data_IF_262407639818
#
_entry.id   IF_262407639818
#
_cell.length_a   1.000
_cell.length_b   1.000
_cell.length_c   1.000
_cell.angle_alpha   90.00
_cell.angle_beta   90.00
_cell.angle_gamma   90.00
#
_symmetry.space_group_name_H-M   'P 1'
#
loop_
_entity.id
_entity.type
_entity.pdbx_description
1 polymer ?
#
# COMPACT_ATOMS: atom_id res chain seq x y z
N UNK A 1 -2.70 -12.81 17.77
CA UNK A 1 -2.66 -11.63 16.88
C UNK A 1 -0.85 -11.83 16.85
N UNK A 2 0.07 -12.13 17.65
CA UNK A 2 1.43 -11.99 17.43
C UNK A 2 1.51 -13.03 16.70
N UNK A 3 1.18 -14.31 16.42
CA UNK A 3 1.14 -15.35 15.54
C UNK A 3 1.56 -14.84 13.88
N UNK A 4 0.24 -13.87 13.44
CA UNK A 4 -0.34 -13.39 12.29
C UNK A 4 0.71 -12.45 11.99
N UNK A 5 1.40 -11.97 13.27
CA UNK A 5 2.53 -10.71 12.99
C UNK A 5 3.87 -11.60 12.66
N UNK A 6 4.50 -12.37 13.28
CA UNK A 6 5.47 -12.54 13.09
C UNK A 6 5.89 -13.62 11.33
N UNK A 7 4.46 -14.28 11.22
CA UNK A 7 4.39 -15.00 10.39
C UNK A 7 4.15 -13.88 8.90
N UNK A 8 3.66 -12.73 8.70
CA UNK A 8 3.99 -11.33 7.98
C UNK A 8 5.24 -11.24 7.68
N UNK A 9 6.21 -11.18 9.11
CA UNK A 9 7.53 -10.82 9.06
C UNK A 9 8.31 -11.83 8.04
N UNK A 10 8.02 -13.30 8.47
CA UNK A 10 8.92 -14.13 7.96
C UNK A 10 8.77 -14.31 6.62
N UNK A 11 7.77 -13.87 6.24
CA UNK A 11 6.70 -14.20 4.72
C UNK A 11 6.96 -15.74 4.53
N UNK A 12 6.84 -16.60 5.47
CA UNK A 12 6.72 -17.97 5.19
C UNK A 12 5.17 -18.42 5.47
N UNK A 13 4.97 -19.05 4.05
CA UNK A 13 3.22 -19.23 3.63
C UNK A 13 3.17 -21.09 4.13
N UNK A 14 3.97 -21.62 4.03
CA UNK A 14 3.46 -23.04 4.18
C UNK A 14 3.56 -23.30 5.49
N UNK A 15 3.73 -22.40 6.75
CA UNK A 15 3.66 -22.67 8.04
C UNK A 15 2.18 -22.08 8.15
N UNK A 16 1.47 -21.99 7.74
CA UNK A 16 -0.10 -21.72 7.66
C UNK A 16 -0.94 -22.90 8.57
N UNK A 17 -0.53 -24.21 7.83
CA UNK A 17 -0.87 -25.36 8.01
C UNK A 17 -0.64 -26.19 9.32
N UNK A 18 0.25 -25.93 10.36
CA UNK A 18 0.35 -26.63 11.66
C UNK A 18 1.47 -25.81 12.67
N UNK A 19 2.33 -26.00 12.20
CA UNK A 19 3.67 -25.35 13.07
C UNK A 19 3.99 -24.50 14.12
N UNK A 20 3.66 -24.28 15.03
CA UNK A 20 3.38 -23.10 15.58
C UNK A 20 4.68 -22.77 16.29
N UNK A 21 6.04 -22.58 15.82
CA UNK A 21 7.01 -22.29 16.01
C UNK A 21 7.73 -20.96 16.26
N UNK A 22 7.44 -20.50 16.95
CA UNK A 22 7.36 -18.74 16.87
C UNK A 22 9.01 -18.63 16.96
N UNK A 23 9.80 -19.59 17.58
CA UNK A 23 11.33 -19.20 17.53
C UNK A 23 11.89 -19.21 16.40
N UNK A 24 11.23 -20.22 15.05
CA UNK A 24 11.75 -19.97 14.25
C UNK A 24 11.11 -19.09 13.03
N UNK A 25 9.96 -18.18 13.35
CA UNK A 25 9.80 -17.02 13.09
C UNK A 25 10.42 -15.93 13.33
N UNK A 26 10.93 -15.72 14.23
CA UNK A 26 11.65 -14.86 15.46
C UNK A 26 12.95 -15.06 14.55
N UNK A 27 13.76 -16.04 14.25
CA UNK A 27 14.68 -16.34 13.50
C UNK A 27 15.20 -15.55 12.45
N UNK A 28 13.78 -16.24 11.57
CA UNK A 28 13.81 -15.68 9.83
C UNK A 28 13.71 -14.18 9.94
N UNK A 29 12.60 -13.60 10.71
CA UNK A 29 12.20 -12.23 10.79
C UNK A 29 13.54 -11.51 10.87
N UNK A 30 14.12 -11.92 11.84
CA UNK A 30 15.35 -11.44 11.93
C UNK A 30 16.30 -11.23 10.96
N UNK A 31 16.98 -12.01 10.47
CA UNK A 31 17.76 -12.79 9.19
C UNK A 31 17.09 -11.94 8.34
N UNK A 32 15.88 -11.63 7.53
CA UNK A 32 15.51 -10.79 6.61
C UNK A 32 15.28 -9.06 7.35
N UNK A 33 15.35 -9.01 8.33
CA UNK A 33 15.66 -7.69 8.96
C UNK A 33 17.29 -7.03 8.81
N UNK A 34 17.85 -8.21 9.35
CA UNK A 34 19.42 -7.62 8.57
C UNK A 34 19.82 -7.65 7.64
N UNK A 35 18.99 -8.65 6.16
CA UNK A 35 19.34 -8.47 5.10
C UNK A 35 18.78 -7.26 4.08
N UNK A 36 17.85 -6.79 4.76
CA UNK A 36 17.53 -5.73 4.19
C UNK A 36 17.39 -4.43 5.17
N UNK A 37 18.18 -4.36 6.13
CA UNK A 37 18.57 -3.05 6.57
C UNK A 37 19.36 -2.28 5.96
N UNK A 38 19.09 -0.84 5.67
CA UNK A 38 19.73 0.35 4.95
C UNK A 38 20.66 1.03 5.70
N UNK A 39 21.98 0.17 5.99
CA UNK A 39 22.90 1.22 6.54
C UNK A 39 23.69 2.49 6.34
N UNK A 40 23.53 1.80 5.12
CA UNK A 40 24.03 3.08 4.31
C UNK A 40 23.93 3.11 2.42
N UNK A 41 23.25 4.07 2.00
CA UNK A 41 22.94 4.38 0.35
C UNK A 41 23.69 5.32 -0.34
N UNK A 42 24.00 4.88 -2.23
CA UNK A 42 24.60 6.09 -2.81
C UNK A 42 23.37 6.70 -3.46
N UNK A 43 23.85 7.90 -3.45
CA UNK A 43 22.58 8.78 -4.28
C UNK A 43 23.32 10.07 -4.90
N UNK A 44 23.39 9.98 -6.29
CA UNK A 44 24.14 10.70 -7.25
C UNK A 44 25.61 10.75 -6.83
N UNK A 45 25.94 9.14 -6.49
CA UNK A 45 27.49 8.90 -6.16
C UNK A 45 27.79 9.58 -4.76
N UNK A 46 27.12 10.23 -4.26
CA UNK A 46 27.51 10.63 -2.80
C UNK A 46 27.07 9.27 -1.82
N UNK A 47 27.49 8.64 -1.06
CA UNK A 47 27.28 7.80 0.43
C UNK A 47 26.95 8.75 1.13
N UNK A 48 25.51 8.05 1.50
CA UNK A 48 24.72 8.30 3.03
C UNK A 48 24.71 7.58 3.96
N UNK A 49 25.46 7.75 5.36
CA UNK A 49 25.46 6.64 5.94
C UNK A 49 24.89 7.26 7.35
N UNK A 50 24.73 8.70 7.83
CA UNK A 50 23.31 8.33 9.20
C UNK A 50 22.45 8.22 8.70
N UNK A 51 21.44 7.90 9.34
CA UNK A 51 20.27 7.38 9.17
C UNK A 51 19.04 8.90 8.75
N UNK A 52 19.24 10.31 9.26
CA UNK A 52 18.65 11.13 9.26
C UNK A 52 19.14 11.22 7.61
N UNK A 53 20.26 11.34 6.91
CA UNK A 53 20.78 11.70 5.68
C UNK A 53 20.25 10.94 4.89
N UNK A 54 20.04 9.47 5.23
CA UNK A 54 19.54 8.50 4.17
C UNK A 54 18.19 8.81 3.81
N UNK A 55 17.20 9.05 5.01
CA UNK A 55 15.75 9.08 4.93
C UNK A 55 15.76 10.61 4.18
N UNK A 56 16.40 12.12 4.24
CA UNK A 56 16.40 12.66 3.54
C UNK A 56 16.60 12.76 2.16
N UNK A 57 17.48 11.98 1.79
CA UNK A 57 18.30 12.11 0.22
C UNK A 57 17.21 11.05 -0.33
N UNK A 58 17.05 10.19 0.17
CA UNK A 58 15.82 8.78 -0.48
C UNK A 58 14.77 9.93 -1.06
N UNK A 59 14.20 10.49 0.12
CA UNK A 59 13.03 11.55 -0.05
C UNK A 59 13.13 12.30 -0.83
N UNK A 60 14.09 13.18 -1.06
CA UNK A 60 14.40 14.09 -2.11
C UNK A 60 14.39 13.39 -3.45
N UNK A 61 15.35 12.61 -3.16
CA UNK A 61 15.28 11.99 -4.85
C UNK A 61 14.07 11.09 -4.85
N UNK A 62 13.17 10.99 -4.46
CA UNK A 62 12.04 10.01 -5.06
C UNK A 62 11.21 11.63 -5.33
N UNK A 63 11.22 12.76 -4.43
CA UNK A 63 10.22 13.95 -5.01
C UNK A 63 10.48 14.29 -6.46
N UNK A 64 12.03 14.39 -6.45
CA UNK A 64 12.68 14.93 -7.91
C UNK A 64 11.70 14.05 -8.68
N UNK A 65 11.92 12.50 -8.94
CA UNK A 65 11.47 11.39 -9.37
C UNK A 65 10.15 11.76 -10.15
N UNK A 66 9.16 11.68 -8.94
CA UNK A 66 8.06 11.55 -8.99
C UNK A 66 7.52 13.06 -9.06
N UNK A 67 8.00 14.27 -9.30
CA UNK A 67 7.64 15.68 -9.81
C UNK A 67 7.27 15.88 -10.99
N UNK A 68 6.37 16.42 -11.46
CA UNK A 68 5.90 16.55 -12.72
C UNK A 68 6.93 17.69 -13.36
N UNK A 69 7.91 17.48 -14.28
CA UNK A 69 8.60 18.38 -15.05
C UNK A 69 7.00 18.97 -16.14
N UNK A 70 7.08 20.39 -15.70
CA UNK A 70 5.58 20.63 -17.08
C UNK A 70 5.67 20.85 -17.97
N UNK A 71 7.21 20.71 -18.64
CA UNK A 71 7.08 20.67 -20.15
C UNK A 71 6.77 19.81 -21.40
N UNK A 72 6.51 18.83 -20.67
CA UNK A 72 5.98 17.57 -21.78
C UNK A 72 4.70 17.42 -21.10
N UNK A 73 3.77 17.58 -22.00
CA UNK A 73 2.16 16.63 -21.60
C UNK A 73 2.06 15.84 -23.09
N UNK A 74 1.82 14.23 -22.31
CA UNK A 74 0.95 13.49 -23.42
C UNK A 74 -0.19 14.28 -24.51
N UNK A 75 0.22 14.63 -25.62
CA UNK A 75 -1.55 14.86 -26.31
C UNK A 75 -2.30 13.81 -26.60
N UNK A 76 -3.47 13.77 -26.29
CA UNK A 76 -4.44 12.57 -26.03
C UNK A 76 -5.89 13.06 -26.91
N UNK A 77 -5.50 14.21 -27.52
CA UNK A 77 -6.17 14.23 -28.40
C UNK A 77 -6.33 13.92 -29.48
N UNK A 78 -6.91 12.81 -29.98
CA UNK A 78 -7.26 11.61 -30.61
C UNK A 78 -6.89 9.99 -30.71
N UNK A 79 -6.96 9.79 -29.50
CA UNK A 79 -7.00 8.50 -29.03
C UNK A 79 -8.47 8.41 -28.86
N UNK A 80 -9.41 7.28 -29.99
CA UNK A 80 -10.04 6.92 -29.52
C UNK A 80 -10.30 6.06 -28.26
N UNK A 81 -11.92 6.65 -27.35
CA UNK A 81 -11.83 6.11 -26.59
C UNK A 81 -12.90 5.65 -25.86
N UNK A 82 -13.12 4.33 -25.72
CA UNK A 82 -14.75 3.56 -25.94
C UNK A 82 -15.62 4.59 -25.09
N UNK A 83 -16.85 5.15 -25.58
CA UNK A 83 -17.50 5.35 -24.65
C UNK A 83 -18.10 5.05 -24.06
N UNK A 84 -18.64 5.45 -22.46
CA UNK A 84 -19.42 4.34 -21.99
C UNK A 84 -21.00 5.10 -22.61
N UNK A 85 -21.75 3.65 -22.00
CA UNK A 85 -23.41 4.40 -22.35
C UNK A 85 -23.90 4.99 -21.13
N UNK A 86 -24.95 5.82 -21.42
CA UNK A 86 -25.61 6.09 -20.14
C UNK A 86 -26.32 5.57 -19.29
N UNK A 87 -26.30 4.48 -19.15
CA UNK A 87 -26.52 3.55 -18.53
C UNK A 87 -25.16 2.77 -17.31
N UNK A 88 -24.40 2.87 -17.98
CA UNK A 88 -22.46 2.73 -17.22
C UNK A 88 -22.20 4.08 -16.56
N UNK A 89 -22.51 4.75 -16.91
CA UNK A 89 -22.09 6.61 -16.34
C UNK A 89 -23.18 6.52 -15.10
N UNK A 90 -24.29 6.36 -15.46
CA UNK A 90 -25.54 6.21 -14.20
C UNK A 90 -24.84 5.57 -12.83
N UNK A 91 -24.77 4.05 -12.93
CA UNK A 91 -24.21 2.93 -12.57
C UNK A 91 -22.91 3.75 -11.75
N UNK A 92 -21.63 4.22 -12.18
CA UNK A 92 -20.93 4.72 -11.69
C UNK A 92 -20.89 6.07 -11.03
N UNK A 93 -22.13 6.71 -10.83
CA UNK A 93 -22.38 8.17 -10.36
C UNK A 93 -23.19 7.40 -9.04
N UNK A 94 -23.47 6.21 -8.49
CA UNK A 94 -24.31 5.75 -7.47
C UNK A 94 -23.44 6.03 -6.48
N UNK A 95 -24.00 6.30 -5.14
CA UNK A 95 -23.46 6.33 -4.00
C UNK A 95 -22.81 4.56 -3.52
N UNK A 96 -21.68 4.76 -3.06
CA UNK A 96 -21.34 3.59 -2.28
C UNK A 96 -22.05 2.91 -1.47
N UNK A 97 -22.45 1.62 -1.74
CA UNK A 97 -23.19 0.55 -0.93
C UNK A 97 -22.81 0.07 0.07
N UNK A 98 -23.38 -0.35 1.42
CA UNK A 98 -22.26 -1.59 2.42
C UNK A 98 -22.17 -2.62 1.80
N UNK A 99 -22.76 -2.96 1.38
CA UNK A 99 -22.89 -4.51 0.17
C UNK A 99 -21.57 -4.80 -0.36
N UNK A 100 -21.79 -3.49 -0.85
CA UNK A 100 -20.02 -3.52 -1.83
C UNK A 100 -18.86 -2.82 -1.25
N UNK A 101 -18.68 -2.33 -0.28
CA UNK A 101 -17.47 -1.98 0.16
C UNK A 101 -17.41 -2.90 1.18
N UNK A 102 -18.63 -3.94 2.03
CA UNK A 102 -18.53 -5.07 2.78
C UNK A 102 -17.63 -6.33 2.01
N UNK A 103 -18.22 -6.54 0.72
CA UNK A 103 -17.91 -7.79 -0.45
C UNK A 103 -16.19 -7.50 -0.66
N UNK A 104 -15.88 -6.31 -1.06
CA UNK A 104 -14.48 -5.97 -1.26
C UNK A 104 -13.97 -5.98 -0.19
N UNK A 105 -13.79 -5.71 0.82
CA UNK A 105 -13.22 -6.25 2.22
C UNK A 105 -13.18 -7.82 2.35
N UNK A 106 -14.43 -8.08 2.84
CA UNK A 106 -13.95 -9.64 2.67
C UNK A 106 -13.15 -10.60 1.53
N UNK A 107 -13.27 -9.98 0.78
CA UNK A 107 -12.47 -10.76 -0.14
C UNK A 107 -10.70 -10.46 -0.52
N UNK A 108 -10.52 -9.00 0.27
CA UNK A 108 -8.74 -8.46 0.63
C UNK A 108 -7.96 -10.08 1.31
N UNK A 109 -7.41 -10.20 0.91
CA UNK A 109 -5.86 -11.03 1.43
C UNK A 109 -5.80 -10.28 2.92
N UNK A 110 -5.76 -11.11 4.11
CA UNK A 110 -5.99 -10.94 5.23
C UNK A 110 -4.20 -10.34 6.01
N UNK A 111 -3.44 -11.47 5.07
CA UNK A 111 -1.87 -11.25 5.41
C UNK A 111 -1.53 -10.15 5.22
N UNK A 112 -2.28 -8.86 3.60
CA UNK A 112 -1.35 -8.03 3.31
C UNK A 112 -0.54 -7.15 4.45
N UNK A 113 0.30 -6.43 3.85
CA UNK A 113 1.32 -5.53 5.08
C UNK A 113 0.70 -4.36 5.31
N UNK A 114 0.90 -4.19 6.86
CA UNK A 114 0.87 -3.14 7.41
C UNK A 114 0.88 -1.79 6.59
N UNK A 115 0.09 -0.86 7.09
CA UNK A 115 0.21 0.41 6.06
C UNK A 115 0.66 1.43 8.07
N UNK A 116 0.56 2.74 7.42
CA UNK A 116 1.06 3.90 8.76
C UNK A 116 -0.19 3.62 9.83
N UNK A 117 -1.61 3.56 9.30
CA UNK A 117 -2.71 3.12 10.34
C UNK A 117 -2.27 2.08 11.50
N UNK A 118 -1.17 0.97 11.13
CA UNK A 118 -0.77 -0.47 11.71
C UNK A 118 -1.95 -1.49 11.85
N UNK A 119 -3.16 -1.36 11.33
CA UNK A 119 -4.25 -1.65 11.04
C UNK A 119 -4.24 -3.20 10.25
N UNK A 120 -4.13 -4.51 10.46
CA UNK A 120 -4.25 -5.89 9.59
C UNK A 120 -5.86 -5.77 8.64
N UNK A 121 -5.86 -5.83 7.32
CA UNK A 121 -6.80 -6.56 6.63
C UNK A 121 -7.84 -7.08 7.47
N UNK A 122 -7.62 -8.48 8.50
CA UNK A 122 -7.82 -9.30 9.07
C UNK A 122 -8.80 -8.48 10.16
N UNK A 123 -8.13 -7.38 10.76
CA UNK A 123 -8.70 -6.33 11.52
C UNK A 123 -9.94 -6.04 11.37
N UNK A 124 -9.94 -5.17 10.25
CA UNK A 124 -10.93 -4.51 9.36
C UNK A 124 -12.03 -5.82 9.47
N UNK A 125 -12.10 -6.83 8.74
CA UNK A 125 -13.06 -7.84 8.72
C UNK A 125 -13.44 -8.69 9.78
N UNK A 126 -12.21 -8.59 10.78
CA UNK A 126 -13.06 -9.02 12.10
C UNK A 126 -14.14 -8.32 12.82
N UNK A 127 -13.53 -7.07 12.71
CA UNK A 127 -14.23 -6.17 13.56
C UNK A 127 -15.37 -5.50 12.43
N UNK A 128 -15.66 -5.89 11.57
CA UNK A 128 -16.78 -5.16 10.57
C UNK A 128 -17.52 -4.74 11.39
N UNK A 129 -18.61 -5.71 12.23
CA UNK A 129 -20.37 -4.48 12.79
C UNK A 129 -19.32 -3.70 13.70
N UNK A 130 -17.96 -3.30 14.13
CA UNK A 130 -17.83 -2.27 15.28
C UNK A 130 -17.62 -1.03 14.53
N UNK A 131 -17.02 -1.17 13.11
CA UNK A 131 -16.65 -0.33 12.86
C UNK A 131 -16.63 0.16 11.13
N UNK A 132 -18.42 -0.15 10.83
CA UNK A 132 -18.67 -0.31 9.44
C UNK A 132 -19.20 1.60 9.35
N UNK A 133 -19.81 1.51 10.40
CA UNK A 133 -20.72 3.08 10.36
C UNK A 133 -19.28 4.20 9.87
N UNK A 134 -18.04 4.25 10.58
CA UNK A 134 -17.01 4.91 10.33
C UNK A 134 -16.63 4.42 8.92
N UNK A 135 -16.32 3.51 8.98
CA UNK A 135 -15.78 2.95 7.00
C UNK A 135 -17.13 3.85 6.37
N UNK A 136 -18.28 3.71 6.72
CA UNK A 136 -19.44 4.32 5.47
C UNK A 136 -19.86 5.64 5.07
N UNK A 137 -19.55 5.91 6.76
CA UNK A 137 -19.07 7.74 6.45
C UNK A 137 -17.44 8.24 5.64
N UNK A 138 -16.87 7.72 5.85
CA UNK A 138 -15.74 7.72 4.77
C UNK A 138 -15.72 7.68 3.79
N UNK A 139 -16.59 6.37 3.28
CA UNK A 139 -16.83 6.36 1.55
C UNK A 139 -17.76 7.23 1.11
N UNK A 140 -18.92 7.65 2.07
CA UNK A 140 -19.68 8.73 1.99
C UNK A 140 -19.34 10.17 1.72
N UNK A 141 -18.16 10.72 2.57
CA UNK A 141 -17.34 11.74 2.45
C UNK A 141 -16.48 11.70 1.00
N UNK A 142 -15.97 10.67 0.89
CA UNK A 142 -15.24 10.79 -0.16
C UNK A 142 -16.33 11.22 -1.81
N UNK A 143 -17.23 10.29 -1.94
CA UNK A 143 -18.66 10.73 -3.01
C UNK A 143 -18.75 12.46 -2.72
N UNK A 144 -19.15 12.05 -1.81
CA UNK A 144 -19.77 14.03 -1.82
C UNK A 144 -18.60 15.09 -1.92
N UNK A 145 -17.84 15.02 -1.53
CA UNK A 145 -16.39 16.13 -1.73
C UNK A 145 -15.48 15.35 -2.94
N UNK A 146 -15.34 14.27 -3.66
CA UNK A 146 -14.40 13.91 -4.12
C UNK A 146 -13.04 13.69 -3.67
N UNK A 147 -12.76 14.09 -2.45
CA UNK A 147 -11.57 14.10 -1.90
C UNK A 147 -11.56 13.28 -0.84
N UNK A 148 -10.12 12.40 -0.82
CA UNK A 148 -9.71 11.46 -0.09
C UNK A 148 -8.86 12.23 1.20
N UNK A 149 -9.23 11.93 2.73
CA UNK A 149 -8.67 12.59 3.32
C UNK A 149 -6.60 11.98 3.36
N UNK A 150 -6.08 12.99 3.79
CA UNK A 150 -4.81 13.34 3.45
C UNK A 150 -4.25 11.96 4.06
N UNK A 151 -4.62 12.26 5.40
CA UNK A 151 -3.76 11.37 6.41
C UNK A 151 -4.23 10.15 5.99
N UNK A 152 -4.52 9.10 5.18
CA UNK A 152 -5.08 7.91 5.41
C UNK A 152 -4.39 7.90 3.72
N UNK A 153 -3.87 8.54 2.92
CA UNK A 153 -3.34 8.37 1.29
C UNK A 153 -1.72 8.48 2.01
N UNK A 154 -1.18 8.71 3.52
CA UNK A 154 0.25 8.53 3.86
C UNK A 154 0.47 7.32 4.09
N UNK A 155 1.95 6.82 3.56
CA UNK A 155 2.54 5.79 3.08
C UNK A 155 3.22 5.36 3.79
N UNK A 156 4.12 4.71 4.54
CA UNK A 156 5.27 4.17 4.39
C UNK A 156 5.94 3.84 2.76
N UNK A 157 7.53 4.48 2.56
CA UNK A 157 8.39 3.65 1.84
C UNK A 157 9.39 2.72 1.88
N UNK A 158 9.05 1.25 1.52
CA UNK A 158 10.35 0.90 1.69
C UNK A 158 11.13 0.23 0.65
N UNK A 159 12.55 0.40 0.75
CA UNK A 159 13.07 0.10 -0.31
C UNK A 159 13.54 -1.67 -0.18
N UNK A 160 13.32 -2.05 -1.26
CA UNK A 160 14.09 -3.61 -0.85
C UNK A 160 14.93 -3.84 -2.02
N UNK A 161 16.29 -4.91 -1.86
CA UNK A 161 17.14 -4.46 -2.72
C UNK A 161 16.64 -5.23 -3.96
N UNK A 162 17.10 -5.42 -5.25
CA UNK A 162 17.05 -5.89 -6.27
C UNK A 162 18.31 -7.16 -6.32
N UNK A 163 19.30 -7.15 -5.65
CA UNK A 163 19.92 -8.16 -6.04
C UNK A 163 21.15 -7.76 -4.69
N UNK A 164 21.99 -9.05 -4.17
CA UNK A 164 22.76 -8.89 -3.17
C UNK A 164 23.54 -8.01 -3.45
N UNK A 165 24.46 -6.85 -2.34
CA UNK A 165 24.87 -6.08 -1.95
C UNK A 165 24.49 -4.90 -3.28
N UNK A 166 23.14 -4.69 -2.93
CA UNK A 166 22.62 -3.01 -3.50
C UNK A 166 23.46 -1.96 -2.80
N UNK A 167 23.99 -1.60 -3.63
CA UNK A 167 24.26 0.09 -3.06
C UNK A 167 23.91 1.25 -3.62
N UNK A 168 23.67 1.65 -4.93
CA UNK A 168 22.67 2.64 -5.06
C UNK A 168 21.44 2.52 -5.21
N UNK A 169 20.51 4.07 -4.87
CA UNK A 169 19.49 4.09 -5.23
C UNK A 169 18.72 3.21 -5.67
N UNK A 170 19.54 3.40 -7.12
CA UNK A 170 18.63 2.82 -8.12
C UNK A 170 18.73 0.99 -8.25
N UNK A 171 19.57 0.41 -7.20
CA UNK A 171 19.20 -1.04 -7.16
C UNK A 171 18.59 -1.43 -6.10
N UNK A 172 17.76 -0.96 -5.21
CA UNK A 172 16.60 -1.13 -5.02
C UNK A 172 15.02 -1.07 -5.37
N UNK A 173 13.83 -1.67 -5.58
CA UNK A 173 12.29 -1.15 -5.87
C UNK A 173 11.93 -0.28 -4.25
N UNK A 174 11.04 0.68 -4.73
CA UNK A 174 10.35 1.34 -4.07
C UNK A 174 9.12 0.57 -4.12
N UNK A 175 8.53 0.42 -2.47
CA UNK A 175 7.05 -0.14 -2.27
C UNK A 175 6.95 0.28 -1.21
N UNK A 176 5.51 0.95 -1.88
CA UNK A 176 4.57 1.83 -0.71
C UNK A 176 3.84 1.03 0.19
N UNK A 177 3.84 1.33 1.54
CA UNK A 177 2.77 0.64 2.26
C UNK A 177 1.94 1.36 2.65
N UNK A 178 0.29 1.18 1.80
CA UNK A 178 -0.79 1.66 1.91
C UNK A 178 -1.50 1.04 3.21
N UNK A 179 -2.27 2.30 3.72
CA UNK A 179 -3.19 1.97 4.73
C UNK A 179 -4.62 0.92 4.77
N UNK A 180 -4.92 0.14 5.39
CA UNK A 180 -5.96 -0.46 5.09
C UNK A 180 -7.09 -0.02 4.52
N UNK A 181 -7.56 0.92 4.62
CA UNK A 181 -8.86 1.94 4.31
C UNK A 181 -8.63 2.52 3.10
N UNK A 182 -7.17 2.49 2.50
CA UNK A 182 -7.37 3.29 1.41
C UNK A 182 -7.18 1.88 0.12
N UNK A 183 -6.31 1.34 0.69
CA UNK A 183 -6.12 -0.56 -0.49
C UNK A 183 -8.19 -1.02 -0.22
N UNK A 184 -9.15 -0.42 0.54
CA UNK A 184 -10.18 -0.70 0.75
C UNK A 184 -10.64 0.03 -0.76
N UNK A 185 -10.86 1.37 0.07
CA UNK A 185 -11.20 2.62 -1.58
C UNK A 185 -10.74 2.36 -2.83
N UNK A 186 -9.28 1.50 -3.25
CA UNK A 186 -9.24 1.43 -4.33
C UNK A 186 -9.34 -0.04 -4.31
N UNK A 187 -9.87 -1.12 -4.06
CA UNK A 187 -10.50 -2.12 -4.31
C UNK A 187 -11.76 -2.07 -4.81
N UNK A 188 -12.90 -1.10 -3.95
CA UNK A 188 -14.62 -0.55 -4.24
C UNK A 188 -13.98 -0.31 -5.65
N UNK A 189 -13.49 0.65 -5.82
CA UNK A 189 -13.21 1.36 -7.13
C UNK A 189 -12.69 0.58 -8.36
N UNK A 190 -12.03 -0.18 -8.04
CA UNK A 190 -11.48 -1.35 -8.80
C UNK A 190 -12.84 -2.00 -9.73
N UNK A 191 -13.40 -2.51 -8.74
CA UNK A 191 -14.83 -3.36 -8.76
C UNK A 191 -15.78 -2.72 -9.66
N UNK A 192 -16.21 -1.39 -9.54
CA UNK A 192 -16.99 -0.58 -9.98
C UNK A 192 -16.89 -0.27 -11.72
N UNK A 193 -15.66 -1.17 -12.17
CA UNK A 193 -14.91 -0.86 -13.92
C UNK A 193 -15.12 -2.51 -14.30
N UNK A 194 -15.95 -3.48 -14.09
CA UNK A 194 -16.07 -5.07 -14.31
C UNK A 194 -17.47 -4.88 -13.89
#
# INVERSE_FOLDING_TARGET
MEEIHWRQLSREIWLKEGDRNIGFFHWLANAHRRNNSLDKIKINGVWLTEEQDVREGVANAFHQLLSENSEWKTDIEGLQLNHLSTQEVESLELPFSEEEIRSALMEMNDDKALGLDRFTVAFWQTCWDFVKEEILELFKEFYDQSFFVKILNTTFLVLIPKKGGAEDLGDFRPISLLGGLYKLLAKVLAGLRR
#
